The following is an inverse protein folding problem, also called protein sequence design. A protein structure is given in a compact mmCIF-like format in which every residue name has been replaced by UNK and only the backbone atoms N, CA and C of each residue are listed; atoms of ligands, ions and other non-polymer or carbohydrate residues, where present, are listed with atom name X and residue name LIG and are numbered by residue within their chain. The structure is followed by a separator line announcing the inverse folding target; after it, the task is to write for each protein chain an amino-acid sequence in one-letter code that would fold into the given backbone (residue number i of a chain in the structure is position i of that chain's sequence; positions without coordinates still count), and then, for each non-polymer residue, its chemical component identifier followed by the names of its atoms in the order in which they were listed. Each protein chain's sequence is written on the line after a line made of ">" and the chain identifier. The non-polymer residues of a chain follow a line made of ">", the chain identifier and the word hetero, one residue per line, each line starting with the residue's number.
data_IF_782821564233
#
_entry.id   IF_782821564233
#
_cell.length_a   1.000
_cell.length_b   1.000
_cell.length_c   1.000
_cell.angle_alpha   90.00
_cell.angle_beta   90.00
_cell.angle_gamma   90.00
#
_symmetry.space_group_name_H-M   'P 1'
#
loop_
_entity.id
_entity.type
_entity.pdbx_description
1 polymer ?
#
# COMPACT_ATOMS: atom_id res chain seq x y z
N UNK A 1 8.38 16.90 0.00
CA UNK A 1 9.18 16.84 1.93
C UNK A 1 8.23 15.44 2.82
N UNK A 2 9.16 14.96 3.05
CA UNK A 2 8.57 13.71 3.68
C UNK A 2 8.50 13.52 5.43
N UNK A 3 7.01 13.23 5.37
CA UNK A 3 6.54 12.76 6.78
C UNK A 3 6.90 11.89 7.88
N UNK A 4 7.95 12.60 8.87
CA UNK A 4 8.58 12.01 9.68
C UNK A 4 8.15 11.19 10.77
N UNK A 5 6.77 11.33 10.53
CA UNK A 5 5.72 10.63 11.92
C UNK A 5 5.78 9.44 11.58
N UNK A 6 5.67 8.54 12.51
CA UNK A 6 5.32 6.81 12.93
C UNK A 6 5.02 6.65 13.84
N UNK A 7 4.03 5.57 13.78
CA UNK A 7 3.55 4.84 15.21
C UNK A 7 4.05 4.30 16.18
N UNK A 8 5.60 3.92 15.93
CA UNK A 8 6.78 3.08 16.37
C UNK A 8 7.08 4.44 18.23
N UNK A 9 7.20 5.68 17.01
CA UNK A 9 7.82 6.77 18.39
C UNK A 9 7.38 7.63 19.30
N UNK A 10 5.85 7.07 19.46
CA UNK A 10 4.77 7.51 19.78
C UNK A 10 5.30 8.49 21.57
N UNK A 11 6.05 8.65 22.04
CA UNK A 11 6.63 9.38 23.26
C UNK A 11 7.69 10.35 23.21
N UNK A 12 6.55 11.34 23.21
CA UNK A 12 7.38 12.74 23.40
C UNK A 12 6.59 14.10 23.05
N UNK A 13 6.90 13.77 21.35
CA UNK A 13 7.11 15.26 20.55
C UNK A 13 5.34 15.62 19.99
N UNK A 14 4.24 14.51 19.55
CA UNK A 14 3.63 14.26 18.93
C UNK A 14 1.73 14.23 19.26
N UNK A 15 1.92 15.06 20.26
CA UNK A 15 0.49 15.13 21.39
C UNK A 15 -0.86 15.36 20.58
N UNK A 16 -1.83 14.58 19.70
CA UNK A 16 -2.27 15.01 18.65
C UNK A 16 -2.87 14.19 17.95
N UNK A 17 -1.68 13.87 17.27
CA UNK A 17 -1.48 12.93 15.91
C UNK A 17 -1.88 11.29 15.99
N UNK A 18 -3.11 11.00 15.06
CA UNK A 18 -3.67 9.75 15.45
C UNK A 18 -3.07 9.18 13.74
N UNK A 19 -3.21 7.68 14.03
CA UNK A 19 -2.70 6.91 12.88
C UNK A 19 -3.91 5.69 12.34
N UNK A 20 -4.14 6.20 10.73
CA UNK A 20 -4.88 5.50 10.58
C UNK A 20 -4.41 3.49 9.87
N UNK A 21 -5.71 2.96 9.76
CA UNK A 21 -5.06 1.76 9.19
C UNK A 21 -5.55 1.85 7.58
N UNK A 22 -4.61 0.99 6.96
CA UNK A 22 -5.18 1.12 5.61
C UNK A 22 -6.24 0.18 5.22
N UNK A 23 -7.43 0.87 4.40
CA UNK A 23 -8.57 0.35 4.52
C UNK A 23 -8.07 -0.95 3.58
N UNK A 24 -9.82 -2.25 4.10
CA UNK A 24 -10.16 -3.46 3.57
C UNK A 24 -10.43 -3.45 1.38
N UNK A 25 -10.87 -2.35 1.81
CA UNK A 25 -11.04 -2.60 -0.05
C UNK A 25 -10.60 -1.98 -0.60
N UNK A 26 -9.74 -2.66 -1.53
CA UNK A 26 -8.56 -2.84 -2.26
C UNK A 26 -8.97 -1.33 -3.49
N UNK A 27 -9.61 -1.02 -3.57
CA UNK A 27 -9.34 0.71 -4.96
C UNK A 27 -8.98 1.19 -3.75
N UNK A 28 -9.56 1.48 -3.10
CA UNK A 28 -8.93 3.08 -1.49
C UNK A 28 -7.89 2.75 -1.03
N UNK A 29 -7.35 1.33 -0.93
CA UNK A 29 -5.82 0.98 -0.60
C UNK A 29 -5.35 1.17 -1.65
N UNK A 30 -5.47 0.76 -2.91
CA UNK A 30 -4.58 0.83 -3.91
C UNK A 30 -4.33 2.37 -4.77
N UNK A 31 -5.33 3.43 -3.87
CA UNK A 31 -5.24 4.88 -3.92
C UNK A 31 -3.81 5.17 -2.73
N UNK A 32 -4.32 4.64 -1.69
CA UNK A 32 -3.77 5.11 -0.48
C UNK A 32 -1.88 4.50 -0.93
N UNK A 33 -1.53 3.71 -1.28
CA UNK A 33 -0.47 3.12 -1.57
C UNK A 33 0.16 3.85 -2.54
N UNK A 34 -0.45 4.00 -3.83
CA UNK A 34 -0.08 5.46 -5.30
C UNK A 34 0.73 6.62 -4.14
N UNK A 35 -0.58 7.15 -3.62
CA UNK A 35 0.07 8.59 -2.47
C UNK A 35 1.27 8.21 -1.56
N UNK A 36 1.50 7.08 -1.40
CA UNK A 36 2.41 6.85 -0.18
C UNK A 36 3.78 7.22 -0.90
N UNK A 37 3.71 6.84 -2.35
CA UNK A 37 4.58 7.07 -3.56
C UNK A 37 6.04 5.98 -3.01
N UNK A 38 5.73 4.97 -2.47
CA UNK A 38 6.59 4.12 -1.93
C UNK A 38 6.91 2.70 -3.14
N UNK A 39 8.15 2.85 -3.91
CA UNK A 39 7.87 1.57 -5.07
C UNK A 39 8.44 0.37 -4.40
N UNK A 40 7.98 -0.74 -4.73
CA UNK A 40 8.07 -2.07 -4.48
C UNK A 40 7.76 -2.22 -2.37
N UNK A 41 6.73 -1.56 -1.86
CA UNK A 41 6.29 -1.11 -0.95
C UNK A 41 4.82 -1.47 -1.12
N UNK A 42 4.51 -3.03 0.09
CA UNK A 42 3.06 -2.86 0.52
C UNK A 42 2.71 -2.93 1.54
N UNK A 43 1.45 -2.55 1.97
CA UNK A 43 1.10 -1.77 3.23
C UNK A 43 0.99 -3.00 4.26
N UNK A 44 1.59 -3.57 5.06
CA UNK A 44 1.22 -5.11 6.43
C UNK A 44 0.17 -4.09 7.22
N UNK A 45 -0.95 -5.15 8.13
CA UNK A 45 -1.59 -4.84 8.64
C UNK A 45 -0.88 -3.51 10.08
N UNK A 46 0.45 -3.81 10.28
CA UNK A 46 0.79 -2.63 11.18
C UNK A 46 0.79 -0.98 10.60
N UNK A 47 1.16 -1.21 9.01
CA UNK A 47 1.27 0.03 8.68
C UNK A 47 0.48 0.83 8.40
N UNK A 48 0.45 2.23 8.97
CA UNK A 48 -0.92 3.56 9.06
C UNK A 48 0.09 4.90 8.45
N UNK A 49 -1.10 5.61 8.05
CA UNK A 49 -1.29 6.81 8.21
C UNK A 49 -1.30 7.76 9.16
N UNK A 50 -0.39 8.89 9.49
CA UNK A 50 -1.03 10.07 10.44
C UNK A 50 -2.10 10.51 10.46
N UNK A 51 -2.60 11.53 10.78
CA UNK A 51 -3.78 12.36 10.64
C UNK A 51 -3.74 14.08 10.06
N UNK A 52 -2.13 14.05 10.27
CA UNK A 52 -1.54 15.42 8.98
C UNK A 52 -1.85 15.33 7.77
N UNK A 53 -2.21 13.79 7.17
CA UNK A 53 -2.51 13.52 5.63
C UNK A 53 -4.12 13.86 5.07
N UNK A 54 -5.14 13.23 5.93
CA UNK A 54 -6.27 14.06 5.65
C UNK A 54 -6.72 15.28 6.24
N UNK A 55 -7.95 15.60 5.39
CA UNK A 55 -8.80 16.75 5.87
C UNK A 55 -9.38 16.58 6.55
N UNK A 56 -10.06 17.83 7.65
CA UNK A 56 -10.92 17.57 8.37
C UNK A 56 -12.77 16.82 8.23
N UNK A 57 -12.64 16.94 7.02
CA UNK A 57 -13.59 16.28 6.29
C UNK A 57 -13.82 14.96 5.75
N UNK A 58 -12.34 14.50 5.94
CA UNK A 58 -12.51 13.11 5.24
C UNK A 58 -12.90 11.97 7.16
N UNK A 59 -12.78 12.90 7.81
CA UNK A 59 -12.98 12.36 9.41
C UNK A 59 -14.63 12.23 9.62
N UNK A 60 -15.20 11.11 10.09
CA UNK A 60 -16.91 10.46 10.64
C UNK A 60 -17.01 11.55 11.85
N UNK A 61 -17.57 12.73 11.77
CA UNK A 61 -17.43 13.51 12.57
C UNK A 61 -18.96 13.04 13.94
N UNK A 62 -19.64 12.02 13.60
CA UNK A 62 -20.62 10.94 14.20
C UNK A 62 -19.96 9.88 14.78
N UNK A 63 -19.12 9.62 14.27
CA UNK A 63 -18.15 8.65 15.32
C UNK A 63 -17.66 9.13 16.45
N UNK A 64 -17.81 8.45 17.44
CA UNK A 64 -17.08 8.21 19.20
C UNK A 64 -15.63 8.53 19.01
N UNK A 65 -14.73 7.86 17.87
CA UNK A 65 -13.52 7.93 17.65
C UNK A 65 -13.61 8.59 16.42
N UNK A 66 -12.19 9.30 16.45
CA UNK A 66 -11.50 10.17 15.07
C UNK A 66 -11.41 9.19 14.15
N UNK A 67 -12.62 8.67 13.00
CA UNK A 67 -12.33 7.36 12.38
C UNK A 67 -12.33 8.41 10.70
N UNK A 68 -11.64 8.01 10.07
CA UNK A 68 -11.70 8.25 8.21
C UNK A 68 -13.38 7.67 7.74
N UNK A 69 -13.68 8.60 6.93
CA UNK A 69 -14.86 7.80 6.21
C UNK A 69 -14.66 6.99 5.26
N UNK A 70 -15.16 5.57 4.67
CA UNK A 70 -14.51 5.04 3.87
C UNK A 70 -13.59 5.32 2.71
N UNK A 71 -14.39 6.21 2.02
CA UNK A 71 -13.76 6.48 0.80
C UNK A 71 -12.70 8.06 0.85
N UNK A 72 -12.22 7.96 2.18
CA UNK A 72 -11.38 9.24 2.47
C UNK A 72 -10.01 8.42 1.86
N UNK A 73 -9.36 10.04 1.16
CA UNK A 73 -7.67 8.86 0.86
C UNK A 73 -7.08 10.63 1.12
N UNK A 74 -5.98 9.90 1.82
CA UNK A 74 -5.17 11.39 2.21
C UNK A 74 -4.10 11.99 0.79
N UNK A 75 -4.95 13.28 1.19
CA UNK A 75 -4.49 14.35 -0.14
C UNK A 75 -3.28 15.28 0.45
N UNK A 76 -2.77 14.91 1.87
CA UNK A 76 -2.21 16.42 2.61
C UNK A 76 -0.54 15.99 2.70
N UNK A 77 -0.02 17.19 2.07
CA UNK A 77 1.63 17.35 2.98
C UNK A 77 2.15 15.42 2.14
N UNK A 78 1.59 14.94 1.23
CA UNK A 78 2.05 13.58 1.01
C UNK A 78 3.30 13.61 -0.17
N UNK A 79 4.48 12.99 0.19
CA UNK A 79 5.47 12.62 -0.42
C UNK A 79 5.32 12.40 -1.88
N UNK A 80 5.66 13.66 -2.77
CA UNK A 80 5.74 13.69 -4.09
C UNK A 80 6.39 12.85 -5.19
N UNK A 81 5.51 11.91 -5.53
CA UNK A 81 6.00 10.90 -6.88
C UNK A 81 5.25 12.14 -7.92
N UNK A 82 6.38 12.16 -8.60
CA UNK A 82 5.66 13.06 -10.23
C UNK A 82 4.50 12.94 -10.67
N UNK A 83 3.92 13.57 -11.13
CA UNK A 83 2.87 14.45 -12.43
C UNK A 83 2.90 13.02 -13.12
N UNK A 84 1.70 12.66 -13.74
CA UNK A 84 -0.21 12.99 -14.25
C UNK A 84 -0.89 12.25 -14.24
N UNK A 85 -2.26 12.16 -13.26
CA UNK A 85 -3.30 12.22 -14.08
C UNK A 85 -4.43 12.15 -13.06
N UNK A 86 -4.69 14.03 -12.53
CA UNK A 86 -6.05 14.09 -11.88
C UNK A 86 -6.85 15.32 -12.39
N UNK A 87 -6.04 15.50 -13.98
CA UNK A 87 -7.02 16.69 -14.30
C UNK A 87 -8.15 16.01 -15.11
N UNK A 88 -9.29 16.29 -14.80
CA UNK A 88 -10.57 15.94 -15.31
C UNK A 88 -10.66 16.28 -16.39
N UNK A 89 -11.28 15.43 -16.76
CA UNK A 89 -12.17 15.79 -18.47
C UNK A 89 -13.54 15.37 -18.18
N UNK A 90 -13.93 16.75 -18.01
CA UNK A 90 -15.40 16.71 -18.11
C UNK A 90 -15.68 17.91 -19.24
N UNK A 91 -15.62 17.46 -20.55
CA UNK A 91 -16.77 18.14 -21.94
C UNK A 91 -16.39 17.25 -23.04
N UNK A 92 -17.70 15.85 -23.08
CA UNK A 92 -18.95 16.63 -23.73
C UNK A 92 -18.84 15.97 -25.14
N UNK A 93 -18.95 15.48 -25.82
CA UNK A 93 -19.93 15.12 -27.16
C UNK A 93 -21.07 14.88 -26.99
N UNK A 94 -21.89 15.83 -27.25
CA UNK A 94 -23.71 15.52 -27.34
C UNK A 94 -23.96 14.18 -28.69
N UNK A 95 -23.79 12.71 -28.56
CA UNK A 95 -25.06 12.15 -28.91
C UNK A 95 -25.59 10.83 -28.58
N UNK A 96 -26.90 10.84 -28.17
CA UNK A 96 -28.29 10.73 -27.45
C UNK A 96 -27.89 8.94 -27.53
N UNK A 97 -26.76 8.39 -27.55
CA UNK A 97 -27.20 6.76 -27.66
C UNK A 97 -27.52 5.85 -26.66
N UNK A 98 -28.80 5.72 -27.00
CA UNK A 98 -29.53 5.24 -25.62
C UNK A 98 -28.54 3.69 -25.19
N UNK A 99 -28.80 4.25 -23.39
CA UNK A 99 -27.81 3.58 -22.29
C UNK A 99 -28.46 2.22 -21.81
N UNK A 100 -30.01 2.04 -23.13
CA UNK A 100 -30.57 1.06 -22.15
C UNK A 100 -30.82 -0.19 -22.69
N UNK A 101 -29.64 -0.57 -23.75
CA UNK A 101 -29.90 -2.27 -24.68
C UNK A 101 -29.06 -3.46 -23.52
N UNK A 102 -30.09 -4.42 -23.11
CA UNK A 102 -29.63 -4.98 -22.41
C UNK A 102 -28.40 -5.93 -22.70
N UNK A 103 -27.49 -6.13 -23.71
CA UNK A 103 -26.78 -6.55 -24.31
C UNK A 103 -25.47 -5.40 -23.25
N UNK A 104 -25.06 -3.74 -23.91
CA UNK A 104 -24.10 -3.05 -23.14
C UNK A 104 -24.75 -3.40 -22.17
N UNK A 105 -25.64 -3.09 -20.88
CA UNK A 105 -25.70 -3.14 -19.38
C UNK A 105 -25.04 -4.58 -19.35
N UNK A 106 -25.29 -5.79 -19.62
CA UNK A 106 -24.31 -6.63 -19.38
C UNK A 106 -22.38 -6.57 -19.88
N UNK A 107 -22.45 -5.83 -20.77
CA UNK A 107 -21.26 -5.73 -21.46
C UNK A 107 -20.71 -4.87 -19.82
N UNK A 108 -20.85 -3.62 -19.66
CA UNK A 108 -20.53 -2.82 -18.82
C UNK A 108 -20.67 -3.32 -17.54
N UNK A 109 -21.38 -4.37 -17.14
CA UNK A 109 -21.00 -5.49 -15.74
C UNK A 109 -20.19 -6.10 -15.91
N UNK A 110 -19.74 -6.91 -17.41
CA UNK A 110 -18.36 -7.69 -17.05
C UNK A 110 -16.82 -6.69 -17.25
N UNK A 111 -17.30 -5.64 -17.51
CA UNK A 111 -15.99 -4.90 -17.68
C UNK A 111 -16.04 -4.17 -16.02
N UNK A 112 -16.98 -3.59 -15.49
CA UNK A 112 -16.26 -3.65 -13.79
C UNK A 112 -15.99 -4.89 -13.49
N UNK A 113 -16.62 -6.02 -13.24
CA UNK A 113 -16.03 -7.31 -13.01
C UNK A 113 -14.55 -7.43 -13.39
N UNK A 114 -14.36 -7.43 -14.52
CA UNK A 114 -12.68 -7.53 -14.98
C UNK A 114 -12.06 -6.55 -14.03
N UNK A 115 -12.31 -4.81 -14.58
CA UNK A 115 -11.53 -4.00 -13.94
C UNK A 115 -11.67 -4.22 -12.36
N UNK A 116 -12.12 -5.02 -11.45
CA UNK A 116 -12.06 -5.03 -9.67
C UNK A 116 -11.26 -6.80 -10.03
N UNK A 117 -11.30 -7.12 -10.84
CA UNK A 117 -10.79 -8.80 -10.61
C UNK A 117 -8.65 -7.86 -10.98
N UNK A 118 -8.87 -7.37 -12.14
CA UNK A 118 -7.66 -6.79 -12.67
C UNK A 118 -6.92 -6.27 -11.16
N UNK A 119 -7.43 -5.27 -10.34
CA UNK A 119 -6.61 -4.58 -9.55
C UNK A 119 -7.00 -5.35 -8.08
N UNK A 120 -7.36 -6.30 -8.10
CA UNK A 120 -6.96 -7.47 -7.06
C UNK A 120 -5.92 -7.87 -7.30
N UNK A 121 -6.04 -8.78 -8.54
CA UNK A 121 -4.75 -9.67 -9.14
C UNK A 121 -3.15 -8.34 -8.39
N UNK A 122 -3.41 -7.55 -9.36
CA UNK A 122 -2.40 -6.25 -9.36
C UNK A 122 -1.70 -5.88 -7.95
N UNK A 123 -2.36 -6.02 -7.01
CA UNK A 123 -2.20 -5.81 -5.13
C UNK A 123 -1.82 -7.28 -5.37
N UNK A 124 -2.27 -8.25 -5.60
CA UNK A 124 -1.44 -9.82 -5.45
C UNK A 124 0.15 -10.04 -6.26
N UNK A 125 -0.09 -9.61 -6.59
CA UNK A 125 1.58 -9.57 -7.44
C UNK A 125 2.45 -8.28 -6.92
N UNK A 126 2.22 -7.31 -6.44
CA UNK A 126 2.50 -6.43 -5.56
C UNK A 126 3.11 -6.89 -3.77
N UNK A 127 2.16 -7.81 -3.65
CA UNK A 127 2.45 -8.10 -2.29
C UNK A 127 3.33 -8.98 -1.97
N UNK A 128 2.72 -10.13 -3.36
CA UNK A 128 4.25 -11.22 -3.04
C UNK A 128 5.35 -10.71 -3.67
N UNK A 129 6.04 -9.48 -4.64
CA UNK A 129 6.97 -9.21 -4.77
C UNK A 129 7.97 -8.49 -3.93
N UNK A 130 6.94 -7.72 -2.73
CA UNK A 130 7.34 -7.53 -1.80
C UNK A 130 7.66 -8.39 -0.47
N UNK A 131 6.97 -9.33 -0.33
CA UNK A 131 7.39 -10.38 0.40
C UNK A 131 8.65 -10.98 -0.02
N UNK A 132 8.87 -11.46 -1.21
CA UNK A 132 10.44 -12.00 -2.35
C UNK A 132 11.21 -11.22 -1.42
N UNK A 133 11.07 -9.90 -1.87
CA UNK A 133 11.92 -8.68 -1.54
C UNK A 133 12.70 -8.73 0.02
N UNK A 134 11.55 -9.18 1.07
CA UNK A 134 11.94 -9.08 2.53
C UNK A 134 12.53 -10.44 2.55
N UNK A 135 12.64 -11.44 2.22
CA UNK A 135 13.03 -12.80 2.10
C UNK A 135 14.20 -12.79 1.92
N UNK A 136 14.04 -12.26 0.26
CA UNK A 136 16.12 -12.09 -0.19
C UNK A 136 16.66 -11.14 0.84
N UNK A 137 16.52 -10.28 1.57
CA UNK A 137 17.19 -9.54 2.58
C UNK A 137 17.27 -10.44 3.72
N UNK A 138 16.56 -11.33 4.16
CA UNK A 138 16.61 -12.23 5.40
C UNK A 138 17.84 -13.57 5.41
N UNK A 139 17.45 -13.98 3.85
CA UNK A 139 18.75 -14.23 3.56
C UNK A 139 20.02 -13.90 2.95
N UNK A 140 20.35 -13.20 2.86
CA UNK A 140 21.53 -12.28 2.73
C UNK A 140 21.86 -11.74 3.76
N UNK A 141 21.34 -11.49 5.02
CA UNK A 141 21.85 -11.11 6.55
C UNK A 141 22.23 -12.76 7.05
N UNK A 142 21.12 -13.59 6.54
CA UNK A 142 21.59 -15.07 6.90
C UNK A 142 23.08 -15.45 6.65
N UNK A 143 23.00 -15.42 5.23
CA UNK A 143 24.45 -15.57 4.58
C UNK A 143 25.66 -14.86 5.30
N UNK A 144 25.36 -13.92 5.77
CA UNK A 144 26.23 -12.92 6.31
C UNK A 144 26.48 -13.30 7.57
N UNK A 145 25.51 -13.42 8.34
CA UNK A 145 25.86 -14.32 9.58
C UNK A 145 26.76 -16.01 9.70
N UNK A 146 26.48 -16.72 8.68
CA UNK A 146 26.79 -17.49 8.51
C UNK A 146 28.27 -17.62 8.12
N UNK A 147 28.89 -16.39 6.98
CA UNK A 147 30.00 -16.60 6.81
C UNK A 147 31.47 -16.09 8.18
N UNK A 148 30.44 -14.96 9.02
CA UNK A 148 30.85 -14.52 10.07
C UNK A 148 31.54 -15.46 10.86
N UNK A 149 30.23 -16.35 11.57
CA UNK A 149 30.77 -17.77 12.02
C UNK A 149 31.57 -18.55 11.38
N UNK A 150 31.49 -18.93 10.19
CA UNK A 150 32.44 -19.51 9.88
C UNK A 150 34.08 -19.16 10.09
N UNK A 151 34.24 -17.62 9.69
CA UNK A 151 35.47 -17.05 9.85
C UNK A 151 36.36 -17.18 11.65
N UNK A 152 35.19 -17.01 12.25
CA UNK A 152 35.30 -16.88 13.56
C UNK A 152 35.88 -18.61 14.59
N UNK A 153 35.72 -19.27 13.54
CA UNK A 153 35.42 -20.73 13.46
C UNK A 153 35.19 -21.63 14.57
N UNK A 154 34.11 -20.95 14.96
CA UNK A 154 33.02 -21.29 15.26
C UNK A 154 31.93 -22.13 15.15
N UNK A 155 31.85 -22.58 13.99
CA UNK A 155 30.98 -23.39 12.91
C UNK A 155 32.47 -24.38 11.55
N UNK A 156 32.64 -25.40 11.63
CA UNK A 156 33.52 -26.15 10.69
C UNK A 156 32.61 -26.05 9.10
N UNK A 157 33.17 -25.88 8.02
CA UNK A 157 32.90 -26.09 7.12
C UNK A 157 31.72 -27.26 6.68
N UNK A 158 32.01 -28.17 7.12
CA UNK A 158 31.01 -29.72 6.61
C UNK A 158 29.44 -29.46 7.38
N UNK A 159 29.86 -28.48 8.30
CA UNK A 159 27.86 -28.36 9.06
C UNK A 159 27.07 -27.13 8.47
N UNK A 160 28.06 -26.39 7.51
CA UNK A 160 27.18 -25.58 6.80
C UNK A 160 26.93 -25.72 5.44
N UNK A 161 27.74 -26.49 4.67
CA UNK A 161 27.61 -27.24 3.64
C UNK A 161 25.89 -27.96 3.58
N UNK A 162 25.62 -28.35 4.69
CA UNK A 162 24.45 -29.43 4.88
C UNK A 162 23.37 -28.52 5.18
N UNK A 163 23.48 -27.19 5.24
CA UNK A 163 22.22 -25.86 5.40
C UNK A 163 21.57 -25.56 4.41
N UNK A 164 22.76 -25.75 2.99
CA UNK A 164 22.13 -25.14 1.85
C UNK A 164 21.72 -25.84 0.64
N UNK A 165 21.11 -27.19 1.24
CA UNK A 165 20.62 -28.30 0.48
C UNK A 165 19.83 -28.61 1.05
N UNK A 166 18.87 -28.02 1.50
CA UNK A 166 16.90 -28.07 1.95
C UNK A 166 15.87 -26.92 1.76
#
# INVERSE_FOLDING_TARGET
>A
MSCKNSSGTCNSTNKGITFHRFPKDPDIKEKWMNITGRQDWFPTENSRICSVHFTEDDFDVTAKRRNLRKSSIPTLNIWKLCSENLTENQKSTSSHIDLYTPKKKRLLRIIETNKSVIISQRLKIKRLQCKLRRYKKRNLELTHMLKSLENTHLITGDQASSLENN
#
